data_IF_969771023374
#
_entry.id   IF_969771023374
#
_cell.length_a   1.000
_cell.length_b   1.000
_cell.length_c   1.000
_cell.angle_alpha   90.00
_cell.angle_beta   90.00
_cell.angle_gamma   90.00
#
_symmetry.space_group_name_H-M   'P 1'
#
loop_
_entity.id
_entity.type
_entity.pdbx_description
1 polymer ?
#
# COMPACT_ATOMS: atom_id res chain seq x y z
N UNK A 1 -18.98 21.20 -9.14
CA UNK A 1 -17.75 20.39 -9.88
C UNK A 1 -17.66 18.72 -8.21
N UNK A 2 -18.84 18.20 -8.60
CA UNK A 2 -18.31 16.88 -7.58
C UNK A 2 -17.87 15.75 -7.97
N UNK A 3 -17.08 15.99 -6.94
CA UNK A 3 -15.40 15.12 -7.41
C UNK A 3 -16.23 13.55 -6.63
N UNK A 4 -16.78 13.02 -7.95
CA UNK A 4 -17.32 11.32 -7.38
C UNK A 4 -16.32 10.34 -7.34
N UNK A 5 -14.89 10.62 -6.46
CA UNK A 5 -13.75 9.52 -6.42
C UNK A 5 -14.42 8.52 -5.86
N UNK A 6 -14.55 7.06 -6.68
CA UNK A 6 -14.75 5.86 -6.15
C UNK A 6 -13.89 5.43 -5.34
N UNK A 7 -13.25 5.29 -4.17
CA UNK A 7 -12.08 5.07 -3.95
C UNK A 7 -12.46 3.60 -2.54
N UNK A 8 -12.24 2.71 -2.92
CA UNK A 8 -12.14 1.71 -2.47
C UNK A 8 -11.61 1.48 -1.35
N UNK A 9 -11.65 1.10 -0.31
CA UNK A 9 -10.65 0.84 0.68
C UNK A 9 -10.52 -0.06 1.35
N UNK A 10 -9.14 -0.39 1.21
CA UNK A 10 -8.86 -2.04 1.81
C UNK A 10 -8.22 -1.60 3.09
N UNK A 11 -8.12 -2.24 4.24
CA UNK A 11 -7.47 -2.82 4.99
C UNK A 11 -7.20 -4.02 5.48
N UNK A 12 -5.84 -4.35 5.80
CA UNK A 12 -4.96 -5.22 6.17
C UNK A 12 -4.18 -5.21 7.32
N UNK A 13 -4.70 -6.25 8.11
CA UNK A 13 -4.04 -6.27 9.56
C UNK A 13 -3.08 -7.35 9.52
N UNK A 14 -1.39 -7.32 9.61
CA UNK A 14 -1.25 -8.67 9.70
C UNK A 14 -0.37 -8.64 11.33
N UNK A 15 -0.34 -9.51 11.81
CA UNK A 15 0.08 -9.97 13.52
C UNK A 15 1.15 -11.03 13.37
N UNK A 16 2.42 -10.27 13.82
CA UNK A 16 3.50 -11.27 13.76
C UNK A 16 4.02 -11.34 15.33
N UNK A 17 4.44 -12.27 15.71
CA UNK A 17 5.87 -12.23 17.18
C UNK A 17 6.54 -11.82 16.96
N UNK A 18 7.30 -11.49 15.64
CA UNK A 18 8.94 -11.07 15.87
C UNK A 18 9.18 -9.85 15.58
N UNK A 19 10.40 -9.85 15.53
CA UNK A 19 10.70 -8.62 15.00
C UNK A 19 11.05 -8.55 13.56
N UNK A 20 10.81 -8.09 12.90
CA UNK A 20 10.81 -7.89 11.06
C UNK A 20 11.68 -6.84 10.94
N UNK A 21 12.75 -6.79 10.17
CA UNK A 21 13.51 -5.43 9.44
C UNK A 21 13.27 -5.60 8.11
N UNK A 22 12.50 -6.37 7.54
CA UNK A 22 12.40 -6.62 6.07
C UNK A 22 11.00 -6.57 5.51
N UNK A 23 9.96 -6.02 4.90
CA UNK A 23 9.00 -6.03 4.49
C UNK A 23 8.84 -6.02 3.11
N UNK A 24 8.29 -6.90 2.38
CA UNK A 24 7.81 -6.65 0.65
C UNK A 24 6.49 -6.57 0.81
N UNK A 25 5.84 -5.68 -0.06
CA UNK A 25 4.49 -4.81 -0.16
C UNK A 25 4.12 -4.82 -1.83
N UNK A 26 3.20 -6.03 -2.46
CA UNK A 26 3.27 -5.97 -3.81
C UNK A 26 1.55 -5.50 -3.31
N UNK A 27 1.14 -4.90 -4.47
CA UNK A 27 -0.07 -4.32 -5.03
C UNK A 27 -0.29 -5.17 -6.74
N UNK A 28 -0.95 -5.88 -6.62
CA UNK A 28 -1.31 -6.38 -7.78
C UNK A 28 -3.36 -6.68 -8.37
N UNK A 29 -3.52 -5.58 -7.51
CA UNK A 29 -5.02 -6.05 -6.89
C UNK A 29 -6.09 -4.33 -8.74
N UNK A 30 -4.95 -4.03 -9.16
CA UNK A 30 -5.74 -2.70 -9.90
C UNK A 30 -5.33 -2.38 -11.08
N UNK A 31 -3.88 -2.53 -11.34
CA UNK A 31 -3.19 -1.60 -12.10
C UNK A 31 -3.76 -2.81 -14.05
N UNK A 32 -3.98 -3.95 -13.72
CA UNK A 32 -4.02 -4.98 -15.09
C UNK A 32 -5.55 -4.45 -15.73
N UNK A 33 -6.40 -4.19 -14.22
CA UNK A 33 -8.10 -3.74 -14.76
C UNK A 33 -8.53 -2.23 -15.19
N UNK A 34 -7.67 -1.18 -14.68
CA UNK A 34 -8.45 -0.22 -14.51
C UNK A 34 -6.76 0.92 -14.64
N UNK A 35 -6.65 1.45 -16.12
CA UNK A 35 -5.12 2.51 -16.19
C UNK A 35 -5.38 3.39 -15.49
N UNK A 36 -6.30 3.66 -15.09
CA UNK A 36 -5.99 5.04 -13.86
C UNK A 36 -6.87 5.48 -12.54
N UNK A 37 -6.10 4.04 -11.49
CA UNK A 37 -6.43 3.91 -10.50
C UNK A 37 -4.94 4.00 -9.74
N UNK A 38 -5.34 4.59 -8.87
CA UNK A 38 -3.88 5.00 -7.66
C UNK A 38 -4.25 4.93 -6.77
N UNK A 39 -3.51 3.86 -5.99
CA UNK A 39 -3.72 3.35 -4.95
C UNK A 39 -2.48 4.15 -3.39
N UNK A 40 -3.23 4.07 -2.39
CA UNK A 40 -2.93 4.80 -1.24
C UNK A 40 -2.33 3.46 -0.14
N UNK A 41 -1.27 2.90 -0.24
CA UNK A 41 -0.99 2.21 0.98
C UNK A 41 -0.73 2.84 1.94
N UNK A 42 -1.02 2.77 3.24
CA UNK A 42 -0.42 3.33 4.64
C UNK A 42 -0.36 1.87 5.69
N UNK A 43 1.67 2.63 5.42
CA UNK A 43 2.11 1.32 6.48
C UNK A 43 2.07 1.92 7.86
N UNK A 44 2.19 0.69 8.76
CA UNK A 44 2.40 1.66 10.44
C UNK A 44 2.83 -0.35 10.82
N UNK A 45 4.16 -0.45 11.33
CA UNK A 45 5.14 -0.69 12.05
C UNK A 45 5.12 -0.21 13.46
N UNK A 46 5.11 -0.27 14.82
CA UNK A 46 5.98 0.52 15.90
C UNK A 46 5.61 1.91 15.77
N UNK A 47 7.09 2.65 15.41
CA UNK A 47 6.64 4.29 15.39
C UNK A 47 7.49 4.42 13.71
N UNK A 48 7.41 3.28 13.11
CA UNK A 48 7.55 3.69 11.68
C UNK A 48 6.20 3.69 10.94
N UNK A 49 5.58 4.68 10.32
CA UNK A 49 5.08 4.85 9.48
C UNK A 49 5.15 5.51 7.89
N UNK A 50 4.98 4.81 7.31
CA UNK A 50 4.72 5.77 6.09
C UNK A 50 3.67 5.21 5.11
N UNK A 51 3.61 6.43 3.76
CA UNK A 51 2.73 6.49 2.99
C UNK A 51 2.75 6.13 1.23
N UNK A 52 2.02 4.93 1.01
CA UNK A 52 3.44 4.78 -0.51
C UNK A 52 1.83 4.61 -1.43
N UNK A 53 2.25 5.75 -2.33
CA UNK A 53 1.13 5.79 -3.41
C UNK A 53 1.61 4.45 -4.22
N UNK A 54 0.82 3.90 -4.83
CA UNK A 54 1.22 2.58 -6.22
C UNK A 54 0.57 3.58 -7.51
N UNK A 55 0.63 2.70 -8.08
CA UNK A 55 0.66 3.43 -9.83
C UNK A 55 0.65 1.82 -10.60
N UNK A 56 0.24 2.44 -11.87
CA UNK A 56 0.58 1.00 -13.09
C UNK A 56 2.04 1.15 -13.00
N UNK A 57 3.24 2.58 -12.66
CA UNK A 57 4.33 2.35 -12.86
C UNK A 57 5.39 1.99 -11.73
N UNK A 58 4.40 2.15 -11.00
CA UNK A 58 5.10 1.22 -9.22
C UNK A 58 4.38 0.94 -8.43
N UNK A 59 4.30 -1.03 -8.70
CA UNK A 59 3.41 -1.55 -8.30
C UNK A 59 3.86 -2.90 -6.87
N UNK A 60 5.42 -2.01 -6.54
CA UNK A 60 5.93 -2.33 -5.76
C UNK A 60 6.87 -1.78 -4.56
N UNK A 61 6.63 -1.86 -3.30
CA UNK A 61 7.60 -1.35 -2.52
C UNK A 61 8.08 -1.70 -1.69
N UNK A 62 9.36 -2.14 -1.48
CA UNK A 62 10.63 -3.01 -0.47
C UNK A 62 10.96 -1.58 1.07
N UNK A 63 10.17 -2.33 1.89
CA UNK A 63 10.46 -1.38 3.32
C UNK A 63 11.55 -2.24 4.09
N UNK A 64 12.77 -1.45 4.46
CA UNK A 64 13.65 -1.94 5.17
C UNK A 64 13.18 -0.99 6.86
N UNK A 65 12.91 -1.76 7.65
CA UNK A 65 12.87 -0.99 9.52
C UNK A 65 14.04 -1.41 10.06
N UNK A 66 14.79 -0.26 10.64
CA UNK A 66 15.91 -0.56 11.70
C UNK A 66 15.61 -0.42 13.07
#
# INVERSE_FOLDING_TARGET
LELKEKAVWLHYIYKYKGNSVHFELWNSLMTDLYYDQTNLLIFNYHSFQKAIRFTNDKTKEVLSIN
#
